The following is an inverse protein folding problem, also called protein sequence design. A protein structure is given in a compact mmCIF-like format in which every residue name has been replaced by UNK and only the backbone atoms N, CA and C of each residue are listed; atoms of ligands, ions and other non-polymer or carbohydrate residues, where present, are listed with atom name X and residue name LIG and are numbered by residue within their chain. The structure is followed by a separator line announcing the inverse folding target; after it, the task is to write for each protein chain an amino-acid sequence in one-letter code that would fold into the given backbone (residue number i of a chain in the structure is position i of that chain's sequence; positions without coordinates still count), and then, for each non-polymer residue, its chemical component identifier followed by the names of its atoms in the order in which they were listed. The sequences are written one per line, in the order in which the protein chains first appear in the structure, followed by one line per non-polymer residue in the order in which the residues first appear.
data_IF_794861669504
#
_entry.id   IF_794861669504
#
_cell.length_a   1.000
_cell.length_b   1.000
_cell.length_c   1.000
_cell.angle_alpha   90.00
_cell.angle_beta   90.00
_cell.angle_gamma   90.00
#
_symmetry.space_group_name_H-M   'P 1'
#
loop_
_entity.id
_entity.type
_entity.pdbx_description
1 polymer ?
#
# COMPACT_ATOMS: atom_id res chain seq x y z
N UNK A 1 -12.78 28.74 -6.14
CA UNK A 1 -12.24 26.84 -5.83
C UNK A 1 -12.69 26.72 -4.27
N UNK A 2 -13.59 26.38 -4.12
CA UNK A 2 -14.11 25.80 -2.82
C UNK A 2 -12.96 24.93 -2.21
N UNK A 3 -12.06 24.36 -1.51
CA UNK A 3 -10.68 23.02 -1.41
C UNK A 3 -11.81 21.72 -1.61
N UNK A 4 -11.97 20.77 -2.70
CA UNK A 4 -12.78 19.93 -2.14
C UNK A 4 -11.69 18.76 -1.09
N UNK A 5 -12.90 19.05 -0.16
CA UNK A 5 -12.26 17.69 0.90
C UNK A 5 -12.23 16.63 0.70
N UNK A 6 -11.25 16.43 0.34
CA UNK A 6 -10.38 14.88 0.70
C UNK A 6 -11.67 14.03 2.00
N UNK A 7 -12.41 12.91 1.25
CA UNK A 7 -12.78 11.63 1.72
C UNK A 7 -11.64 11.22 2.62
N UNK A 8 -11.96 10.71 3.70
CA UNK A 8 -11.45 9.80 5.04
C UNK A 8 -10.69 8.80 4.55
N UNK A 9 -11.46 8.00 3.40
CA UNK A 9 -11.18 6.87 2.69
C UNK A 9 -10.36 7.32 0.58
N UNK A 10 -10.42 8.85 0.85
CA UNK A 10 -9.35 8.62 -0.47
C UNK A 10 -8.09 8.42 -0.25
N UNK A 11 -7.65 7.86 -1.19
CA UNK A 11 -6.32 6.98 -1.21
C UNK A 11 -5.09 7.99 -0.79
N UNK A 12 -4.90 9.24 -1.20
CA UNK A 12 -4.09 10.33 -0.77
C UNK A 12 -4.43 10.78 0.72
N UNK A 13 -5.14 10.75 1.28
CA UNK A 13 -5.45 10.43 2.91
C UNK A 13 -4.76 10.04 3.46
N UNK A 14 -5.17 8.54 2.87
CA UNK A 14 -4.96 7.28 3.21
C UNK A 14 -3.24 7.21 3.97
N UNK A 15 -2.59 7.31 2.26
CA UNK A 15 -1.03 7.34 2.44
C UNK A 15 -0.62 8.37 3.51
N UNK A 16 -1.07 9.39 3.25
CA UNK A 16 -0.53 10.44 4.53
C UNK A 16 -0.39 10.16 5.88
N UNK A 17 -2.01 9.77 6.10
CA UNK A 17 -2.32 9.06 7.33
C UNK A 17 -1.04 7.91 7.94
N UNK A 18 -0.75 6.89 6.66
CA UNK A 18 0.00 6.00 7.07
C UNK A 18 1.50 6.24 7.35
N UNK A 19 1.76 7.34 6.64
CA UNK A 19 2.99 7.67 6.99
C UNK A 19 3.84 9.01 7.83
N UNK A 20 2.36 9.50 8.32
CA UNK A 20 2.18 10.27 9.78
C UNK A 20 2.32 9.37 10.71
N UNK A 21 1.53 8.43 10.82
CA UNK A 21 1.83 7.36 11.97
C UNK A 21 3.29 6.59 11.76
N UNK A 22 3.74 6.08 11.19
CA UNK A 22 5.03 5.38 10.93
C UNK A 22 6.03 6.66 11.69
N UNK A 23 5.82 8.14 11.08
CA UNK A 23 6.48 8.46 12.02
C UNK A 23 6.19 8.98 13.42
N UNK A 24 5.49 9.17 13.53
CA UNK A 24 4.94 9.26 15.10
C UNK A 24 5.12 8.07 16.22
N UNK A 25 5.19 6.65 15.42
CA UNK A 25 5.35 5.04 15.93
C UNK A 25 5.95 4.48 15.12
N UNK A 26 7.50 4.50 15.10
CA UNK A 26 8.29 3.70 14.90
C UNK A 26 8.24 2.26 14.90
N UNK A 27 7.18 1.80 15.71
CA UNK A 27 7.10 0.38 16.68
C UNK A 27 6.04 -0.13 15.37
N UNK A 28 5.18 0.65 14.74
CA UNK A 28 5.05 -0.22 13.62
C UNK A 28 5.49 -0.67 12.55
N UNK A 29 5.84 -1.77 12.70
CA UNK A 29 7.03 -2.83 11.75
C UNK A 29 6.96 -2.90 9.82
N UNK A 30 6.44 -1.12 9.72
CA UNK A 30 6.96 -0.86 8.10
C UNK A 30 5.45 0.19 7.96
N UNK A 31 5.39 0.49 6.71
CA UNK A 31 4.54 2.06 6.20
C UNK A 31 2.82 0.85 5.67
N UNK A 32 3.29 -0.34 5.46
CA UNK A 32 2.12 -1.08 5.01
C UNK A 32 1.01 -1.74 6.31
N UNK A 33 1.64 -1.93 7.40
CA UNK A 33 1.11 -2.21 8.72
C UNK A 33 0.39 -1.35 9.55
N UNK A 34 1.48 0.22 9.02
CA UNK A 34 0.41 1.77 9.59
C UNK A 34 -0.69 1.92 8.34
N UNK A 35 -0.45 1.38 7.41
CA UNK A 35 -1.88 1.85 6.46
C UNK A 35 -3.13 1.01 7.03
N UNK A 36 -2.98 -0.09 7.08
CA UNK A 36 -3.74 -1.39 7.61
C UNK A 36 -4.54 -0.93 9.03
N UNK A 37 -3.81 -0.15 9.89
CA UNK A 37 -4.29 0.18 10.78
C UNK A 37 -5.11 1.38 10.70
N UNK A 38 -4.72 2.07 9.58
CA UNK A 38 -5.19 3.17 9.44
C UNK A 38 -7.07 3.25 8.71
N UNK A 39 -6.93 2.23 7.79
CA UNK A 39 -7.53 1.57 6.88
C UNK A 39 -9.10 0.66 7.64
N UNK A 40 -8.52 -0.32 8.41
CA UNK A 40 -9.18 -0.66 9.60
C UNK A 40 -10.36 0.24 10.19
N UNK A 41 -9.22 1.57 10.58
CA UNK A 41 -10.45 2.38 11.69
C UNK A 41 -11.46 3.19 10.80
N UNK A 42 -10.82 3.47 9.84
CA UNK A 42 -11.78 3.92 8.55
C UNK A 42 -12.98 3.09 7.99
N UNK A 43 -12.74 1.48 8.14
CA UNK A 43 -13.89 0.81 7.10
C UNK A 43 -13.20 0.50 5.98
N UNK A 44 -12.62 0.23 5.48
CA UNK A 44 -11.89 0.20 4.22
C UNK A 44 -11.09 -1.55 4.33
N UNK A 45 -11.30 -2.04 3.68
CA UNK A 45 -10.66 -3.46 3.58
C UNK A 45 -9.12 -4.05 2.77
N UNK A 46 -8.20 -4.29 3.53
CA UNK A 46 -7.35 -4.70 2.66
C UNK A 46 -7.52 -5.11 1.27
N UNK A 47 -6.60 -5.18 0.47
CA UNK A 47 -6.95 -5.47 -0.80
C UNK A 47 -7.96 -4.93 -1.93
N UNK A 48 -8.77 -4.13 -1.35
CA UNK A 48 -9.53 -2.88 -1.69
C UNK A 48 -8.94 -2.21 -2.82
N UNK A 49 -9.82 -1.75 -3.96
CA UNK A 49 -8.88 -0.53 -4.84
C UNK A 49 -8.42 0.41 -3.83
N UNK A 50 -9.29 1.37 -3.27
CA UNK A 50 -9.20 2.49 -2.38
C UNK A 50 -7.36 2.12 -1.35
N UNK A 51 -7.51 0.91 -0.70
CA UNK A 51 -6.21 0.54 -0.21
C UNK A 51 -4.87 0.15 -1.31
N UNK A 52 -5.14 -0.55 -2.44
CA UNK A 52 -4.04 -0.61 -3.24
C UNK A 52 -3.77 0.67 -4.13
N UNK A 53 -4.63 1.50 -4.12
CA UNK A 53 -4.27 2.90 -4.29
C UNK A 53 -3.28 3.50 -3.49
N UNK A 54 -3.71 3.98 -2.07
CA UNK A 54 -3.21 4.27 -1.28
C UNK A 54 -1.70 3.33 -1.10
N UNK A 55 -1.47 1.99 -0.77
CA UNK A 55 -0.54 1.05 -1.46
C UNK A 55 0.60 1.96 -2.04
N UNK A 56 -0.31 1.55 -2.89
CA UNK A 56 0.80 2.62 -4.57
C UNK A 56 1.47 3.93 -4.36
N UNK A 57 0.47 4.87 -3.47
CA UNK A 57 1.52 6.25 -2.99
C UNK A 57 2.30 6.15 -2.42
N UNK A 58 2.26 4.94 -1.08
CA UNK A 58 3.24 4.86 -0.40
C UNK A 58 4.61 4.38 -1.27
N UNK A 59 4.91 3.64 -2.57
CA UNK A 59 5.58 2.78 -3.17
C UNK A 59 5.68 1.67 -2.47
N UNK A 60 4.44 1.26 -2.24
CA UNK A 60 4.22 -0.46 -2.20
C UNK A 60 2.94 -1.02 -2.75
N UNK A 61 3.11 -0.82 -3.93
CA UNK A 61 2.00 -1.31 -5.05
C UNK A 61 1.82 -2.87 -4.73
N UNK A 62 0.92 -3.50 -5.04
CA UNK A 62 -0.02 -4.75 -5.05
C UNK A 62 0.52 -5.40 -5.97
N UNK A 63 1.07 -6.51 -6.03
CA UNK A 63 1.62 -7.60 -7.09
C UNK A 63 0.93 -8.80 -6.68
N UNK A 64 0.24 -8.84 -8.32
CA UNK A 64 -0.43 -10.35 -8.23
C UNK A 64 0.29 -11.19 -8.30
N UNK A 65 1.15 -11.14 -9.02
CA UNK A 65 1.98 -13.08 -9.34
C UNK A 65 2.55 -13.58 -7.69
N UNK A 66 2.85 -12.11 -7.03
CA UNK A 66 3.14 -12.86 -5.52
C UNK A 66 2.22 -12.92 -4.47
N UNK A 67 0.93 -12.38 -4.48
CA UNK A 67 -0.28 -11.92 -3.93
C UNK A 67 0.50 -10.86 -2.16
N UNK A 68 1.45 -9.82 -3.10
CA UNK A 68 1.97 -9.39 -1.58
C UNK A 68 2.15 -7.71 -1.80
N UNK A 69 1.84 -6.52 -1.18
CA UNK A 69 2.38 -5.34 -1.68
C UNK A 69 4.31 -6.00 -1.72
N UNK A 70 5.14 -4.86 -2.37
CA UNK A 70 6.21 -4.74 -2.66
C UNK A 70 6.38 -3.34 -3.83
N UNK A 71 7.90 -3.32 -3.24
CA UNK A 71 8.63 -2.15 -3.98
C UNK A 71 8.20 -2.46 -5.49
N UNK A 72 8.30 -1.41 -6.23
CA UNK A 72 7.95 -1.11 -8.21
C UNK A 72 8.68 -1.79 -8.48
N UNK A 73 10.43 -2.32 -8.03
CA UNK A 73 11.89 -2.85 -8.67
C UNK A 73 10.92 -4.12 -8.76
N UNK A 74 10.57 -4.41 -7.83
CA UNK A 74 10.29 -6.27 -7.58
C UNK A 74 8.71 -6.25 -7.96
N UNK A 75 7.84 -5.98 -8.12
CA UNK A 75 6.82 -6.11 -8.72
C UNK A 75 7.04 -5.69 -10.08
N UNK A 76 7.37 -5.20 -10.59
CA UNK A 76 8.21 -5.46 -11.99
C UNK A 76 8.95 -6.58 -12.69
N UNK A 77 9.60 -7.09 -12.02
CA UNK A 77 10.64 -8.50 -11.99
C UNK A 77 9.64 -9.31 -12.03
N UNK A 78 9.35 -9.67 -10.56
CA UNK A 78 7.90 -10.69 -10.66
C UNK A 78 6.46 -10.84 -11.72
N UNK A 79 6.24 -9.45 -12.10
CA UNK A 79 5.55 -9.43 -13.25
C UNK A 79 5.84 -10.13 -14.81
N UNK A 80 7.21 -10.15 -15.22
CA UNK A 80 7.97 -10.43 -16.32
C UNK A 80 8.23 -12.30 -16.25
N UNK A 81 7.83 -13.11 -14.79
CA UNK A 81 8.01 -14.29 -14.59
C UNK A 81 6.58 -14.76 -14.93
N UNK A 82 6.78 -16.32 -15.37
CA UNK A 82 5.44 -17.22 -14.99
C UNK A 82 5.02 -16.85 -13.20
N UNK A 83 3.70 -16.89 -13.16
CA UNK A 83 3.58 -17.00 -11.35
C UNK A 83 4.69 -17.58 -10.74
N UNK A 84 4.63 -19.05 -11.04
CA UNK A 84 5.23 -20.40 -10.36
C UNK A 84 6.74 -19.54 -10.06
N UNK A 85 6.92 -19.08 -11.08
CA UNK A 85 8.67 -18.50 -10.94
C UNK A 85 8.66 -16.95 -10.41
N UNK A 86 7.48 -16.36 -9.79
CA UNK A 86 7.69 -14.54 -9.56
C UNK A 86 8.59 -14.85 -8.19
N UNK A 87 8.32 -15.84 -7.08
CA UNK A 87 9.52 -15.70 -6.21
C UNK A 87 10.86 -15.12 -6.72
N UNK A 88 11.33 -15.61 -7.32
CA UNK A 88 12.51 -15.03 -7.96
C UNK A 88 12.70 -13.85 -8.41
N UNK A 89 12.02 -12.78 -8.45
CA UNK A 89 12.00 -11.85 -8.13
C UNK A 89 12.49 -11.13 -7.28
N UNK A 90 12.59 -11.46 -6.02
CA UNK A 90 13.80 -11.11 -4.82
C UNK A 90 15.47 -11.70 -5.37
N UNK A 91 15.59 -12.48 -6.16
CA UNK A 91 17.11 -12.90 -6.37
C UNK A 91 17.66 -12.16 -7.27
#
# INVERSE_FOLDING_TARGET
MTPETLSPNHPVVMALCAITRLACSPSLGGVIQALGVHAKAIGVRPGSEEFDKAAALVGLPYCRALDLYVPPEVKQRAESFHWTEAHRAWS
#
